data_IF_748681512330
#
_entry.id   IF_748681512330
#
_cell.length_a   1.000
_cell.length_b   1.000
_cell.length_c   1.000
_cell.angle_alpha   90.00
_cell.angle_beta   90.00
_cell.angle_gamma   90.00
#
_symmetry.space_group_name_H-M   'P 1'
#
loop_
_entity.id
_entity.type
_entity.pdbx_description
1 polymer ?
#
# COMPACT_ATOMS: atom_id res chain seq x y z
N UNK A 1 6.12 21.47 6.62
CA UNK A 1 5.40 20.60 5.69
C UNK A 1 6.31 19.75 5.84
N UNK A 2 6.47 18.54 6.09
CA UNK A 2 6.73 17.78 5.43
C UNK A 2 6.19 17.62 4.29
N UNK A 3 6.30 17.45 3.22
CA UNK A 3 5.82 17.12 1.56
C UNK A 3 5.78 15.21 1.97
N UNK A 4 4.60 14.68 1.82
CA UNK A 4 4.29 13.49 1.41
C UNK A 4 4.66 12.87 0.30
N UNK A 5 6.44 12.60 0.68
CA UNK A 5 6.94 11.75 -0.14
C UNK A 5 6.13 10.29 -0.10
N UNK A 6 5.92 10.25 -1.38
CA UNK A 6 5.20 8.78 -2.19
C UNK A 6 6.31 8.32 -2.74
N UNK A 7 6.59 6.78 -2.20
CA UNK A 7 7.94 5.73 -2.15
C UNK A 7 7.18 4.71 -2.71
N UNK A 8 7.25 4.56 -4.26
CA UNK A 8 6.89 3.43 -4.92
C UNK A 8 7.99 2.63 -5.40
N UNK A 9 8.60 1.42 -5.67
CA UNK A 9 8.66 0.78 -6.74
C UNK A 9 8.19 -0.03 -7.12
N UNK A 10 8.40 -0.39 -8.82
CA UNK A 10 7.61 -0.88 -9.83
C UNK A 10 8.73 -1.77 -10.11
N UNK A 11 8.10 -3.04 -10.84
CA UNK A 11 9.08 -4.00 -11.08
C UNK A 11 8.62 -4.65 -12.18
N UNK A 12 8.76 -4.37 -13.47
CA UNK A 12 7.65 -4.18 -14.72
C UNK A 12 7.79 -5.83 -15.28
N UNK A 13 8.99 -6.58 -14.85
CA UNK A 13 8.98 -8.07 -15.24
C UNK A 13 7.94 -9.24 -14.76
N UNK A 14 7.30 -8.72 -13.00
CA UNK A 14 6.18 -9.39 -12.67
C UNK A 14 5.08 -8.63 -12.38
N UNK A 15 4.80 -7.19 -13.46
CA UNK A 15 4.12 -6.32 -13.26
C UNK A 15 3.45 -5.97 -11.91
N UNK A 16 4.69 -5.77 -10.57
CA UNK A 16 4.12 -5.61 -9.81
C UNK A 16 4.52 -3.76 -9.19
N UNK A 17 3.83 -3.23 -8.37
CA UNK A 17 3.67 -2.30 -7.39
C UNK A 17 3.98 -3.15 -6.19
N UNK A 18 4.87 -2.25 -5.44
CA UNK A 18 5.44 -1.89 -4.15
C UNK A 18 5.09 -0.24 -3.67
N UNK A 19 4.02 -0.12 -2.85
CA UNK A 19 3.85 1.21 -2.82
C UNK A 19 4.21 1.26 -1.01
N UNK A 20 4.78 2.53 -0.46
CA UNK A 20 5.27 2.58 1.00
C UNK A 20 4.72 3.55 1.81
N UNK A 21 3.99 3.40 3.05
CA UNK A 21 3.08 4.20 3.35
C UNK A 21 3.20 4.59 4.72
N UNK A 22 3.02 5.52 5.65
CA UNK A 22 3.01 5.74 7.19
C UNK A 22 1.65 5.64 7.74
N UNK A 23 0.47 5.06 7.30
CA UNK A 23 -0.54 4.93 7.39
C UNK A 23 -1.24 4.59 9.00
N UNK A 24 -1.61 5.35 10.16
CA UNK A 24 -2.04 4.37 11.48
C UNK A 24 -3.32 3.88 11.34
N UNK A 25 -2.95 2.79 11.97
CA UNK A 25 -4.08 1.75 11.81
C UNK A 25 -4.62 1.42 12.94
N UNK A 26 -6.05 2.43 12.96
CA UNK A 26 -7.07 2.07 14.03
C UNK A 26 -7.87 1.14 14.44
N UNK A 27 -7.76 0.19 12.96
CA UNK A 27 -8.79 -1.09 13.45
C UNK A 27 -8.23 -2.27 14.60
N UNK A 28 -9.02 -2.10 15.42
CA UNK A 28 -8.43 -2.66 16.88
C UNK A 28 -7.90 -4.36 16.05
N UNK A 29 -8.41 -4.86 14.68
CA UNK A 29 -8.46 -6.24 14.47
C UNK A 29 -6.93 -6.46 14.00
N UNK A 30 -6.75 -4.96 13.73
CA UNK A 30 -5.33 -5.12 12.21
C UNK A 30 -4.21 -4.92 13.62
N UNK A 31 -4.70 -3.78 14.21
CA UNK A 31 -3.97 -3.40 15.66
C UNK A 31 -3.05 -4.21 16.49
N UNK A 32 -3.48 -5.37 16.19
CA UNK A 32 -2.93 -6.90 17.09
C UNK A 32 -1.50 -7.45 16.14
N UNK A 33 -1.70 -7.36 14.66
CA UNK A 33 -0.89 -7.88 13.62
C UNK A 33 0.19 -7.10 13.20
N UNK A 34 1.25 -8.01 12.96
CA UNK A 34 2.72 -7.50 12.21
C UNK A 34 3.10 -8.21 10.93
N UNK A 35 3.83 -7.69 10.28
CA UNK A 35 4.08 -8.30 9.71
C UNK A 35 3.41 -8.27 8.08
N UNK A 36 4.33 -9.34 7.25
CA UNK A 36 3.45 -9.40 6.14
C UNK A 36 2.32 -10.28 5.96
N UNK A 37 0.91 -9.91 5.66
CA UNK A 37 -0.71 -10.59 5.61
C UNK A 37 -1.22 -10.18 4.41
N UNK A 38 -1.73 -11.75 3.58
CA UNK A 38 -2.74 -11.35 2.31
C UNK A 38 -4.04 -10.44 2.94
N UNK A 39 -4.01 -9.74 2.18
CA UNK A 39 -4.85 -8.35 2.07
C UNK A 39 -6.36 -8.98 1.41
N UNK A 40 -5.88 -9.15 -0.25
CA UNK A 40 -6.71 -9.65 -1.56
C UNK A 40 -7.45 -8.61 -1.57
N UNK A 41 -7.23 -7.35 -2.00
CA UNK A 41 -8.16 -6.24 -2.16
C UNK A 41 -8.00 -6.15 -3.63
N UNK A 42 -9.17 -5.86 -4.01
CA UNK A 42 -9.58 -5.32 -5.69
C UNK A 42 -9.40 -3.74 -6.03
N UNK A 43 -8.37 -3.37 -7.00
CA UNK A 43 -8.57 -1.55 -6.61
C UNK A 43 -8.92 -1.57 -8.37
N UNK A 44 -8.94 -0.64 -8.76
CA UNK A 44 -9.19 -0.08 -10.28
C UNK A 44 -7.78 -0.44 -11.36
N UNK A 45 -6.67 -0.48 -10.41
CA UNK A 45 -5.37 -0.92 -10.93
C UNK A 45 -4.59 -2.46 -10.75
N UNK A 46 -5.42 -2.81 -10.21
CA UNK A 46 -4.61 -4.04 -9.35
C UNK A 46 -5.54 -5.06 -8.61
N UNK A 47 -5.05 -6.21 -8.05
CA UNK A 47 -5.20 -6.33 -6.52
C UNK A 47 -4.15 -6.09 -5.68
N UNK A 48 -4.28 -6.06 -4.24
CA UNK A 48 -3.81 -5.56 -3.16
C UNK A 48 -3.32 -6.91 -2.76
N UNK A 49 -2.55 -7.79 -2.99
CA UNK A 49 -2.15 -9.53 -2.90
C UNK A 49 -1.43 -9.47 -1.22
N UNK A 50 -0.72 -8.38 -0.62
CA UNK A 50 -0.09 -8.14 0.31
C UNK A 50 0.20 -7.29 1.21
N UNK A 51 -0.21 -6.79 2.81
CA UNK A 51 0.44 -5.80 3.29
C UNK A 51 1.37 -5.46 4.01
N UNK A 52 2.30 -5.07 4.69
CA UNK A 52 3.09 -5.24 5.67
C UNK A 52 2.84 -4.15 7.26
N UNK A 53 2.47 -4.80 7.95
CA UNK A 53 2.17 -4.20 9.31
C UNK A 53 3.33 -4.04 10.02
N UNK A 54 3.70 -2.97 10.30
CA UNK A 54 4.72 -2.63 11.53
C UNK A 54 3.95 -2.03 12.81
N UNK A 55 4.06 -2.78 13.96
CA UNK A 55 3.85 -2.36 15.29
C UNK A 55 5.39 -1.89 15.83
N UNK A 56 4.68 -0.29 16.30
CA UNK A 56 5.80 0.01 17.11
C UNK A 56 5.69 -0.29 18.95
N UNK A 57 6.21 0.25 19.96
CA UNK A 57 5.82 0.58 20.90
C UNK A 57 4.48 1.08 21.25
N UNK A 58 4.11 2.35 20.55
CA UNK A 58 2.70 3.14 20.53
C UNK A 58 1.51 2.90 19.51
N UNK A 59 1.96 2.60 18.37
CA UNK A 59 1.22 2.33 17.49
C UNK A 59 1.60 1.13 16.30
N UNK A 60 0.51 1.13 15.32
CA UNK A 60 0.55 -0.13 14.48
C UNK A 60 0.08 0.98 13.30
N UNK A 61 1.07 0.58 12.10
CA UNK A 61 0.75 1.20 11.07
C UNK A 61 0.91 0.35 9.52
N UNK A 62 0.01 0.24 8.59
CA UNK A 62 0.43 -0.24 7.27
C UNK A 62 1.66 0.48 7.02
N UNK A 63 2.48 -0.33 6.51
CA UNK A 63 3.68 0.13 6.03
C UNK A 63 3.87 -0.05 4.07
N UNK A 64 3.38 -1.26 4.01
CA UNK A 64 3.66 -1.82 2.78
C UNK A 64 2.47 -1.84 1.86
N UNK A 65 2.38 -1.90 0.57
CA UNK A 65 1.32 -2.60 0.14
C UNK A 65 1.88 -2.87 -0.98
N UNK A 66 1.71 -4.10 -1.39
CA UNK A 66 2.12 -5.08 -2.75
C UNK A 66 1.12 -5.16 -3.40
N UNK A 67 0.86 -4.72 -5.27
CA UNK A 67 -0.16 -4.67 -5.88
C UNK A 67 0.38 -5.57 -6.80
N UNK A 68 -0.27 -6.37 -8.01
CA UNK A 68 -0.48 -6.98 -8.72
C UNK A 68 -1.11 -6.08 -9.98
N UNK A 69 -0.46 -5.60 -11.00
CA UNK A 69 -1.27 -4.30 -11.85
C UNK A 69 -2.01 -5.30 -13.11
N UNK A 70 -2.74 -4.13 -13.39
CA UNK A 70 -3.79 -5.11 -14.99
C UNK A 70 -2.85 -4.89 -15.71
N UNK A 71 -2.57 -4.00 -15.70
CA UNK A 71 -1.57 -3.42 -17.26
C UNK A 71 -0.34 -2.54 -16.33
N UNK A 72 1.08 -2.93 -17.68
CA UNK A 72 2.39 -2.10 -17.16
C UNK A 72 1.96 -1.11 -17.19
N UNK A 73 2.77 -0.19 -16.53
CA UNK A 73 2.81 1.54 -16.18
C UNK A 73 3.79 1.66 -16.95
N UNK A 74 3.70 3.09 -18.02
CA UNK A 74 4.46 3.41 -19.21
C UNK A 74 4.90 4.89 -18.42
N UNK A 75 3.98 5.55 -17.55
CA UNK A 75 3.64 7.09 -16.95
C UNK A 75 4.61 7.51 -15.48
N UNK A 76 5.25 7.76 -15.07
CA UNK A 76 5.57 8.01 -13.90
C UNK A 76 4.44 8.97 -13.08
N UNK A 77 3.96 9.84 -13.86
CA UNK A 77 2.33 10.32 -13.34
C UNK A 77 1.59 9.33 -12.91
N UNK A 78 1.53 7.97 -13.56
CA UNK A 78 0.82 7.26 -13.08
C UNK A 78 0.90 6.43 -12.02
N UNK A 79 2.28 5.91 -11.79
CA UNK A 79 2.81 5.68 -10.26
C UNK A 79 2.09 6.60 -9.16
N UNK A 80 2.02 8.03 -9.68
CA UNK A 80 1.79 8.94 -8.07
C UNK A 80 0.45 8.97 -8.19
N UNK A 81 -0.65 8.95 -9.16
CA UNK A 81 -1.72 8.32 -9.39
C UNK A 81 -2.40 7.24 -8.59
N UNK A 82 -1.53 6.27 -8.67
CA UNK A 82 -1.84 4.68 -8.04
C UNK A 82 -1.68 5.10 -6.63
N UNK A 83 -0.46 5.80 -6.84
CA UNK A 83 -0.48 5.92 -5.15
C UNK A 83 -1.64 6.42 -4.21
N UNK A 84 -1.91 7.35 -4.85
CA UNK A 84 -2.84 8.21 -3.82
C UNK A 84 -3.90 7.66 -3.90
N UNK A 85 -4.56 6.87 -4.93
CA UNK A 85 -5.61 6.12 -5.02
C UNK A 85 -5.97 4.88 -3.92
N UNK A 86 -4.38 4.37 -3.99
CA UNK A 86 -4.40 2.89 -2.96
C UNK A 86 -4.55 3.88 -1.36
N UNK A 87 -3.72 4.87 -1.69
CA UNK A 87 -3.91 5.75 -0.18
C UNK A 87 -5.15 5.74 0.39
N UNK A 88 -6.24 6.20 -0.29
CA UNK A 88 -7.69 6.23 0.05
C UNK A 88 -8.26 4.97 0.09
N UNK A 89 -8.18 3.86 -0.76
CA UNK A 89 -8.43 2.31 -0.81
C UNK A 89 -7.94 2.31 0.92
N UNK A 90 -6.75 2.23 1.28
CA UNK A 90 -6.21 1.78 2.36
C UNK A 90 -7.11 2.14 3.89
N UNK A 91 -6.93 3.32 3.87
CA UNK A 91 -7.17 4.44 5.09
C UNK A 91 -8.89 3.86 4.94
N UNK A 92 -9.53 3.69 4.24
CA UNK A 92 -10.84 3.61 4.13
C UNK A 92 -11.12 2.27 5.02
N UNK A 93 -10.00 0.73 4.92
CA UNK A 93 -10.35 -0.41 5.20
C UNK A 93 -9.54 -0.40 7.01
N UNK A 94 -8.41 0.14 6.55
CA UNK A 94 -7.30 -0.09 8.28
C UNK A 94 -7.90 0.93 9.30
#
# INVERSE_FOLDING_TARGET
MIENQYQVAYIPKDNILIAEFSLQINNEKLNNLSGYIDFNLDSEYGKIIKVEICKTKISTFLCTAIIELKKEISDENELKKIYEVLKELLTSVI
#
